data_IF_521143684047
#
_entry.id   IF_521143684047
#
_cell.length_a   1.000
_cell.length_b   1.000
_cell.length_c   1.000
_cell.angle_alpha   90.00
_cell.angle_beta   90.00
_cell.angle_gamma   90.00
#
_symmetry.space_group_name_H-M   'P 1'
#
loop_
_entity.id
_entity.type
_entity.pdbx_description
1 polymer ?
#
# COMPACT_ATOMS: atom_id res chain seq x y z
N UNK A 1 -3.21 -12.21 -21.28
CA UNK A 1 -2.28 -11.20 -21.54
C UNK A 1 -3.08 -10.02 -22.32
N UNK A 2 -4.21 -9.04 -21.45
CA UNK A 2 -4.73 -8.08 -21.61
C UNK A 2 -3.98 -6.97 -22.27
N UNK A 3 -4.43 -7.62 -23.63
CA UNK A 3 -3.51 -6.25 -24.50
C UNK A 3 -4.73 -4.79 -24.44
N UNK A 4 -4.20 -3.57 -24.28
CA UNK A 4 -5.19 -2.37 -24.61
C UNK A 4 -5.55 -1.49 -23.86
N UNK A 5 -4.86 -2.13 -22.05
CA UNK A 5 -5.52 -1.16 -21.34
C UNK A 5 -4.29 -0.07 -20.60
N UNK A 6 -4.43 1.50 -20.69
CA UNK A 6 -3.27 1.62 -19.86
C UNK A 6 -3.50 1.22 -18.30
N UNK A 7 -2.04 1.44 -17.67
CA UNK A 7 -2.04 1.63 -16.07
C UNK A 7 -3.03 2.30 -15.61
N UNK A 8 -3.15 3.51 -16.45
CA UNK A 8 -4.07 4.84 -15.81
C UNK A 8 -5.46 4.41 -15.75
N UNK A 9 -5.97 3.59 -16.72
CA UNK A 9 -7.13 2.30 -17.08
C UNK A 9 -7.65 1.77 -16.26
N UNK A 10 -6.66 0.91 -15.50
CA UNK A 10 -6.49 -0.17 -14.80
C UNK A 10 -6.72 0.05 -13.22
N UNK A 11 -5.90 1.47 -13.20
CA UNK A 11 -5.52 2.04 -11.56
C UNK A 11 -6.76 3.09 -11.32
N UNK A 12 -7.02 4.08 -12.33
CA UNK A 12 -7.78 5.39 -11.98
C UNK A 12 -9.16 5.32 -13.12
N UNK A 13 -9.54 4.13 -13.93
CA UNK A 13 -10.67 4.59 -15.06
C UNK A 13 -10.41 5.37 -15.78
N UNK A 14 -9.10 5.96 -16.36
CA UNK A 14 -9.24 7.01 -16.89
C UNK A 14 -7.94 6.70 -18.25
N UNK A 15 -7.86 7.39 -19.31
CA UNK A 15 -6.99 6.87 -20.22
C UNK A 15 -5.71 8.02 -20.71
N UNK A 16 -5.60 8.82 -19.85
CA UNK A 16 -4.39 9.61 -19.10
C UNK A 16 -4.04 9.12 -17.95
N UNK A 17 -2.35 10.06 -17.89
CA UNK A 17 -2.20 10.14 -16.38
C UNK A 17 -2.65 11.06 -15.75
N UNK A 18 -3.36 10.28 -14.24
CA UNK A 18 -3.98 11.78 -13.74
C UNK A 18 -2.91 13.00 -13.55
N UNK A 19 -3.01 14.57 -13.47
CA UNK A 19 -2.34 15.38 -13.31
C UNK A 19 -2.73 15.65 -11.85
N UNK A 20 -1.63 16.03 -11.05
CA UNK A 20 -1.56 16.43 -9.05
C UNK A 20 0.06 17.69 -9.28
N UNK A 21 -1.33 19.00 -8.70
CA UNK A 21 -0.68 20.07 -8.86
C UNK A 21 0.30 20.34 -7.71
N UNK A 22 0.95 19.22 -7.27
CA UNK A 22 2.13 19.22 -6.07
C UNK A 22 3.27 19.28 -6.74
N UNK A 23 4.18 19.80 -6.07
CA UNK A 23 6.03 19.29 -6.25
C UNK A 23 6.19 18.38 -5.30
N UNK A 24 7.30 18.02 -4.82
CA UNK A 24 7.46 16.65 -4.28
C UNK A 24 7.73 17.33 -2.62
N UNK A 25 8.63 18.77 -2.26
CA UNK A 25 8.03 19.39 -1.20
C UNK A 25 6.53 19.71 -0.90
N UNK A 26 6.17 20.27 -1.73
CA UNK A 26 4.58 20.41 -0.90
C UNK A 26 3.98 18.98 -0.72
N UNK A 27 4.00 17.73 -1.35
CA UNK A 27 3.97 16.06 -0.61
C UNK A 27 4.07 16.37 0.57
N UNK A 28 5.08 16.80 0.58
CA UNK A 28 5.74 16.53 2.24
C UNK A 28 4.91 17.42 3.51
N UNK A 29 5.08 18.35 3.04
CA UNK A 29 4.36 19.44 4.06
C UNK A 29 2.90 19.34 3.99
N UNK A 30 1.93 18.75 3.23
CA UNK A 30 0.79 18.39 2.78
C UNK A 30 0.74 17.39 3.86
N UNK A 31 1.74 16.30 3.76
CA UNK A 31 1.84 15.67 4.73
C UNK A 31 1.67 15.47 6.31
N UNK A 32 2.53 16.22 6.65
CA UNK A 32 2.84 17.48 8.18
C UNK A 32 1.82 17.92 8.63
N UNK A 33 1.27 18.79 8.05
CA UNK A 33 -0.05 19.40 7.78
C UNK A 33 -1.47 18.57 8.61
N UNK A 34 -1.75 17.01 7.53
CA UNK A 34 -2.45 16.25 7.81
C UNK A 34 -2.37 15.08 9.01
N UNK A 35 -1.32 15.37 8.83
CA UNK A 35 -0.60 14.22 10.48
C UNK A 35 -0.80 14.94 11.98
N UNK A 36 -1.31 16.11 12.00
CA UNK A 36 -1.13 17.00 13.01
C UNK A 36 0.67 17.41 13.52
N UNK A 37 0.41 17.81 14.22
CA UNK A 37 1.69 18.55 15.21
C UNK A 37 1.91 17.12 16.13
N UNK A 38 2.91 16.34 16.10
CA UNK A 38 3.13 14.85 16.21
C UNK A 38 2.44 13.77 16.33
N UNK A 39 2.93 13.25 14.97
CA UNK A 39 3.62 11.55 15.03
C UNK A 39 5.02 10.88 15.00
N UNK A 40 5.46 10.60 15.70
CA UNK A 40 7.00 10.18 15.65
C UNK A 40 6.86 9.00 15.71
N UNK A 41 5.92 8.07 15.31
CA UNK A 41 6.34 7.00 14.13
C UNK A 41 6.53 7.01 12.65
N UNK A 42 7.53 7.16 12.21
CA UNK A 42 8.27 7.60 10.91
C UNK A 42 7.79 6.49 9.77
N UNK A 43 8.07 5.95 8.35
CA UNK A 43 9.55 6.96 7.62
C UNK A 43 9.27 7.49 6.35
N UNK A 44 7.42 7.42 5.99
CA UNK A 44 7.46 7.95 4.74
C UNK A 44 6.25 9.03 4.36
N UNK A 45 6.22 10.37 4.27
CA UNK A 45 4.96 10.94 4.00
C UNK A 45 4.08 10.27 2.81
N UNK A 46 2.74 10.21 2.87
CA UNK A 46 1.79 9.45 2.68
C UNK A 46 0.49 10.79 2.60
N UNK A 47 -0.41 10.45 1.52
CA UNK A 47 -1.12 11.86 1.04
C UNK A 47 -2.33 10.89 0.84
N UNK A 48 -3.44 11.08 1.51
CA UNK A 48 -4.75 10.33 0.94
C UNK A 48 -5.73 11.32 -0.15
N UNK A 49 -5.57 10.84 -1.33
CA UNK A 49 -6.02 11.56 -2.56
C UNK A 49 -7.51 10.56 -3.20
N UNK A 50 -8.12 11.34 -4.21
CA UNK A 50 -9.23 11.05 -5.07
C UNK A 50 -9.37 11.42 -6.15
N UNK A 51 -9.45 10.95 -7.30
CA UNK A 51 -9.96 11.54 -8.70
C UNK A 51 -10.99 12.36 -8.66
N UNK A 52 -10.76 13.82 -8.91
CA UNK A 52 -11.74 14.94 -8.91
C UNK A 52 -12.43 14.73 -10.08
N UNK A 53 -11.96 14.63 -11.38
CA UNK A 53 -12.42 14.78 -12.67
C UNK A 53 -11.78 13.60 -13.63
N UNK A 54 -12.92 12.81 -14.06
CA UNK A 54 -12.74 11.61 -15.22
C UNK A 54 -13.11 12.31 -16.79
N UNK A 55 -13.07 13.53 -17.05
CA UNK A 55 -13.73 13.84 -18.21
C UNK A 55 -11.97 15.12 -18.76
N UNK A 56 -11.81 14.87 -19.78
CA UNK A 56 -10.90 15.09 -20.45
C UNK A 56 -9.28 15.26 -19.94
N UNK A 57 -9.05 15.99 -18.52
CA UNK A 57 -8.44 16.49 -17.93
C UNK A 57 -7.72 15.90 -16.25
N UNK A 58 -7.69 14.19 -16.15
CA UNK A 58 -7.97 13.48 -15.09
C UNK A 58 -6.93 14.58 -14.22
N UNK A 59 -7.74 14.53 -12.77
CA UNK A 59 -6.45 15.00 -11.40
C UNK A 59 -6.69 14.28 -10.19
N UNK A 60 -5.78 14.34 -9.63
CA UNK A 60 -5.75 13.92 -7.93
C UNK A 60 -6.10 15.22 -7.30
N UNK A 61 -6.83 14.78 -6.36
CA UNK A 61 -6.64 15.97 -5.36
C UNK A 61 -6.50 15.34 -3.82
N UNK A 62 -5.61 15.60 -3.38
CA UNK A 62 -5.14 15.31 -1.74
C UNK A 62 -6.79 15.60 -1.05
N UNK A 63 -7.15 14.77 -0.13
CA UNK A 63 -8.65 14.74 0.58
C UNK A 63 -7.99 14.24 1.74
N UNK A 64 -8.94 15.05 3.01
CA UNK A 64 -8.62 14.18 4.35
C UNK A 64 -9.98 13.61 4.51
N UNK A 65 -11.07 13.48 3.55
CA UNK A 65 -12.13 12.21 3.77
C UNK A 65 -12.06 11.89 2.60
N UNK A 66 -12.76 10.93 2.25
CA UNK A 66 -13.42 10.07 1.30
C UNK A 66 -12.33 9.90 0.08
N UNK A 67 -10.56 9.35 0.34
CA UNK A 67 -9.65 9.15 -0.12
C UNK A 67 -10.02 8.10 -0.38
N UNK A 68 -9.62 7.52 -2.43
CA UNK A 68 -9.94 6.32 -2.83
C UNK A 68 -8.11 5.86 -3.09
N UNK A 69 -7.06 7.10 -3.09
CA UNK A 69 -5.83 6.35 -3.30
C UNK A 69 -5.10 6.81 -2.03
N UNK A 70 -3.77 5.93 -1.73
CA UNK A 70 -2.58 6.67 -1.06
C UNK A 70 -1.94 6.86 -2.13
N UNK A 71 -1.25 7.97 -1.82
CA UNK A 71 0.23 8.93 -2.87
C UNK A 71 0.94 8.27 -1.82
N UNK A 72 2.40 7.98 -2.70
CA UNK A 72 3.50 8.09 -1.66
C UNK A 72 4.86 8.69 -2.63
N UNK A 73 5.57 9.86 -1.94
CA UNK A 73 6.80 10.38 -2.94
C UNK A 73 7.67 9.63 -2.88
N UNK A 74 8.53 10.10 -3.28
CA UNK A 74 10.32 9.38 -3.31
C UNK A 74 10.39 10.08 -1.79
N UNK A 75 11.39 9.57 -1.26
CA UNK A 75 12.22 10.24 0.10
C UNK A 75 13.61 10.14 0.16
N UNK A 76 14.09 11.43 0.26
CA UNK A 76 15.75 11.83 0.00
C UNK A 76 16.71 10.62 0.45
N UNK A 77 15.97 9.60 1.66
CA UNK A 77 17.12 8.90 2.24
C UNK A 77 16.79 7.41 1.47
N UNK A 78 15.87 7.74 0.69
CA UNK A 78 16.47 6.32 -0.08
C UNK A 78 15.55 6.34 -1.34
N UNK A 79 16.83 5.91 -2.70
CA UNK A 79 16.45 6.39 -3.86
C UNK A 79 16.02 5.49 -4.34
N UNK A 80 15.22 6.24 -5.33
CA UNK A 80 13.77 5.11 -6.44
C UNK A 80 12.92 4.89 -5.72
N UNK A 81 12.76 4.85 -4.41
CA UNK A 81 11.52 4.59 -3.54
C UNK A 81 10.19 4.20 -3.91
N UNK A 82 9.81 4.93 -4.90
CA UNK A 82 8.06 4.91 -5.68
C UNK A 82 8.55 3.56 -6.65
N UNK A 83 9.64 3.49 -7.09
CA UNK A 83 9.99 2.80 -8.26
C UNK A 83 10.32 1.31 -7.18
N UNK A 84 10.76 1.01 -6.61
CA UNK A 84 11.00 -0.15 -5.75
C UNK A 84 9.42 -0.37 -5.65
N UNK A 85 8.62 -0.21 -5.19
CA UNK A 85 7.59 -0.02 -4.57
C UNK A 85 6.66 -0.71 -5.93
N UNK A 86 6.55 0.10 -6.89
CA UNK A 86 6.00 -0.18 -8.12
C UNK A 86 5.96 -1.59 -8.33
N UNK A 87 8.21 -1.96 -8.57
CA UNK A 87 8.26 -2.93 -8.94
C UNK A 87 8.07 -4.14 -8.36
N UNK A 88 8.16 -4.16 -7.05
CA UNK A 88 7.54 -5.41 -5.97
C UNK A 88 5.81 -5.30 -6.52
N UNK A 89 5.07 -4.27 -6.42
CA UNK A 89 3.89 -4.59 -6.44
C UNK A 89 3.83 -5.67 -7.65
N UNK A 90 4.27 -4.72 -8.62
CA UNK A 90 3.94 -5.51 -9.58
C UNK A 90 4.42 -7.12 -10.28
N UNK A 91 5.93 -7.09 -9.44
CA UNK A 91 6.21 -8.77 -9.69
C UNK A 91 4.97 -10.19 -8.98
N UNK A 92 4.63 -9.35 -7.41
CA UNK A 92 3.89 -9.70 -6.53
C UNK A 92 2.25 -10.27 -7.79
N UNK A 93 1.80 -9.17 -8.39
CA UNK A 93 0.35 -9.37 -9.26
C UNK A 93 1.11 -10.56 -10.69
N UNK A 94 1.95 -10.15 -11.01
CA UNK A 94 2.67 -11.09 -11.77
C UNK A 94 2.65 -12.83 -11.95
N UNK A 95 2.87 -12.78 -10.29
CA UNK A 95 3.29 -14.34 -9.57
C UNK A 95 1.81 -14.53 -9.33
N UNK A 96 0.90 -13.57 -8.94
CA UNK A 96 -0.74 -13.88 -9.09
C UNK A 96 -0.93 -13.89 -7.21
N UNK A 97 -0.07 -12.68 -6.57
CA UNK A 97 -0.01 -12.64 -5.35
C UNK A 97 -1.44 -11.54 -5.50
N UNK A 98 -2.67 -11.64 -4.78
CA UNK A 98 -3.61 -10.65 -4.54
C UNK A 98 -2.84 -8.56 -4.24
N UNK A 99 -2.75 -7.95 -5.03
CA UNK A 99 -2.28 -6.91 -4.34
C UNK A 99 -3.02 -5.78 -5.46
N UNK A 100 -3.88 -4.38 -4.71
CA UNK A 100 -4.76 -3.28 -4.94
C UNK A 100 -4.07 -2.72 -6.41
N UNK A 101 -4.86 -2.05 -7.33
CA UNK A 101 -4.33 -1.65 -8.45
C UNK A 101 -3.27 -0.18 -8.44
N UNK A 102 -2.16 -0.53 -8.49
CA UNK A 102 -1.12 0.49 -8.08
C UNK A 102 -0.84 1.36 -9.65
N UNK A 103 0.05 2.11 -9.97
CA UNK A 103 1.29 2.72 -10.53
C UNK A 103 2.49 3.85 -9.95
N UNK A 104 2.92 4.37 -10.85
CA UNK A 104 3.51 5.67 -10.81
C UNK A 104 2.86 6.85 -11.22
N UNK A 105 3.07 8.01 -10.68
CA UNK A 105 2.71 9.02 -11.23
C UNK A 105 3.58 9.88 -11.34
N UNK A 106 3.87 11.24 -12.47
CA UNK A 106 4.59 12.26 -12.15
C UNK A 106 3.84 13.76 -10.99
N UNK A 107 4.65 14.11 -10.26
CA UNK A 107 4.16 14.92 -9.58
C UNK A 107 4.73 16.62 -10.53
N UNK A 108 3.93 17.90 -9.84
CA UNK A 108 4.12 18.77 -10.61
C UNK A 108 5.76 19.10 -11.06
N UNK A 109 6.90 18.95 -10.72
CA UNK A 109 8.01 18.53 -10.92
C UNK A 109 8.49 17.75 -11.62
N UNK A 110 8.18 16.84 -11.77
CA UNK A 110 8.19 15.95 -13.11
C UNK A 110 9.25 14.31 -11.62
N UNK A 111 8.92 14.53 -10.69
CA UNK A 111 8.94 13.80 -9.74
C UNK A 111 8.64 12.62 -9.06
N UNK A 112 8.09 11.47 -9.52
CA UNK A 112 7.42 9.94 -9.71
C UNK A 112 7.28 9.95 -7.79
N UNK A 113 5.75 9.55 -8.18
CA UNK A 113 4.93 9.26 -6.81
C UNK A 113 4.45 7.97 -7.15
N UNK A 114 4.30 6.93 -5.52
CA UNK A 114 3.82 6.10 -6.18
C UNK A 114 2.48 6.23 -5.88
N UNK A 115 1.40 5.61 -6.24
CA UNK A 115 0.25 5.41 -6.19
C UNK A 115 -0.82 3.85 -6.04
N UNK A 116 -1.73 3.84 -4.81
CA UNK A 116 -2.39 3.02 -4.82
C UNK A 116 -3.89 2.61 -4.33
N UNK A 117 -4.77 2.13 -5.03
CA UNK A 117 -5.70 2.11 -4.50
C UNK A 117 -5.92 1.36 -3.77
N UNK A 118 -6.74 1.84 -2.76
CA UNK A 118 -7.18 1.46 -1.29
C UNK A 118 -8.14 0.44 -1.19
N UNK A 119 -8.21 -0.50 -0.67
CA UNK A 119 -8.90 -1.88 -0.84
C UNK A 119 -9.84 -1.50 0.58
N UNK A 120 -9.45 -0.51 1.29
CA UNK A 120 -10.64 -0.78 2.39
C UNK A 120 -11.87 0.54 2.26
N UNK A 121 -11.53 1.03 0.92
CA UNK A 121 -12.67 1.46 0.12
C UNK A 121 -13.22 1.14 -0.99
N UNK A 122 -14.57 1.04 -1.17
CA UNK A 122 -15.72 1.23 -1.91
C UNK A 122 -16.35 2.37 -2.25
N UNK A 123 -15.74 3.15 -3.47
CA UNK A 123 -16.88 4.36 -3.84
C UNK A 123 -16.10 5.69 -2.39
N UNK A 124 -17.71 6.12 -1.61
CA UNK A 124 -17.35 6.68 0.02
C UNK A 124 -17.46 5.54 0.82
N UNK A 125 -17.78 4.37 1.09
CA UNK A 125 -18.00 3.54 1.71
C UNK A 125 -16.70 3.15 2.55
N UNK A 126 -16.51 3.05 3.71
CA UNK A 126 -15.19 2.69 4.77
C UNK A 126 -15.42 0.67 4.77
N UNK A 127 -14.85 0.21 4.11
CA UNK A 127 -13.97 -1.40 5.03
C UNK A 127 -13.99 -1.45 5.82
N UNK A 128 -14.21 -2.07 7.10
CA UNK A 128 -13.68 -2.50 8.11
C UNK A 128 -12.47 -3.12 7.70
N UNK A 129 -10.95 -2.48 8.59
CA UNK A 129 -9.81 -3.50 7.80
C UNK A 129 -9.21 -3.57 9.79
N UNK A 130 -8.58 -4.38 9.91
CA UNK A 130 -7.38 -4.47 11.17
C UNK A 130 -6.39 -5.11 10.67
N UNK A 131 -5.18 -4.54 11.13
CA UNK A 131 -3.93 -5.00 10.76
C UNK A 131 -3.66 -5.65 12.00
N UNK A 132 -2.58 -6.62 12.05
CA UNK A 132 -2.32 -7.66 13.67
C UNK A 132 -1.53 -7.05 14.26
N UNK A 133 -1.23 -6.04 14.15
CA UNK A 133 -0.65 -5.09 15.38
C UNK A 133 -1.70 -5.04 16.69
N UNK A 134 -2.98 -4.38 16.18
CA UNK A 134 -4.25 -4.49 16.54
C UNK A 134 -4.87 -5.74 17.19
N UNK A 135 -4.62 -6.70 16.32
CA UNK A 135 -5.43 -8.31 16.04
C UNK A 135 -4.68 -8.90 17.14
N UNK A 136 -3.33 -8.48 17.15
CA UNK A 136 -2.37 -9.00 18.22
C UNK A 136 -1.95 -8.29 19.45
N UNK A 137 -2.85 -7.01 19.82
CA UNK A 137 -2.53 -6.41 21.11
C UNK A 137 -1.16 -5.92 20.69
N UNK A 138 -0.13 -5.53 20.27
CA UNK A 138 1.59 -5.55 20.19
C UNK A 138 1.12 -4.15 19.99
N UNK A 139 2.31 -3.89 20.41
CA UNK A 139 3.80 -2.67 20.99
C UNK A 139 4.52 -2.28 19.82
N UNK A 140 5.26 -3.72 20.07
CA UNK A 140 6.22 -4.21 19.37
C UNK A 140 5.76 -4.83 17.88
N UNK A 141 6.78 -3.95 16.80
CA UNK A 141 6.75 -4.14 15.46
C UNK A 141 7.17 -5.39 14.65
N UNK A 142 8.41 -5.99 15.09
CA UNK A 142 9.57 -6.62 14.78
C UNK A 142 9.45 -7.64 15.33
N UNK A 143 8.74 -8.27 16.59
CA UNK A 143 8.94 -9.60 17.50
C UNK A 143 8.09 -10.50 17.01
N UNK A 144 8.38 -12.03 16.72
CA UNK A 144 7.84 -13.03 16.32
C UNK A 144 6.73 -12.88 15.70
N UNK A 145 6.41 -12.33 14.67
CA UNK A 145 5.17 -11.27 13.75
C UNK A 145 5.02 -13.48 13.41
N UNK A 146 5.86 -13.79 12.48
CA UNK A 146 4.79 -14.68 11.33
C UNK A 146 4.28 -15.78 11.86
N UNK A 147 4.84 -16.23 12.74
CA UNK A 147 4.02 -17.61 13.04
C UNK A 147 2.83 -17.05 13.82
N UNK A 148 3.04 -16.36 15.09
CA UNK A 148 1.49 -15.38 15.51
C UNK A 148 0.60 -15.04 14.80
N UNK A 149 0.87 -14.24 13.73
CA UNK A 149 -0.05 -14.08 12.58
C UNK A 149 -0.49 -15.01 12.18
N UNK A 150 -0.06 -16.25 11.34
CA UNK A 150 -0.06 -17.44 11.01
C UNK A 150 -1.37 -18.16 11.99
N UNK A 151 -1.25 -18.32 13.17
CA UNK A 151 -1.97 -19.25 14.34
C UNK A 151 -3.31 -18.13 14.70
N UNK A 152 -2.95 -16.76 14.53
CA UNK A 152 -4.40 -16.16 14.81
C UNK A 152 -5.11 -16.18 13.84
N UNK A 153 -4.56 -16.09 11.99
CA UNK A 153 -5.08 -16.01 11.14
C UNK A 153 -6.09 -16.88 10.96
N UNK A 154 -6.28 -18.28 11.10
CA UNK A 154 -6.58 -19.49 11.63
C UNK A 154 -7.73 -19.44 12.58
N UNK A 155 -7.79 -18.51 13.66
CA UNK A 155 -8.61 -18.15 14.21
C UNK A 155 -10.10 -17.15 13.80
N UNK A 156 -9.00 -15.77 13.17
CA UNK A 156 -10.41 -15.01 12.65
C UNK A 156 -10.40 -14.76 11.25
N UNK A 157 -9.76 -16.04 10.40
CA UNK A 157 -10.72 -16.17 9.03
C UNK A 157 -11.79 -16.70 8.54
N UNK A 158 -12.53 -16.23 7.60
CA UNK A 158 -14.27 -17.01 7.20
C UNK A 158 -13.19 -18.42 6.28
N UNK A 159 -12.06 -18.53 6.04
CA UNK A 159 -11.55 -19.46 5.32
C UNK A 159 -9.95 -19.60 5.27
N UNK A 160 -9.55 -20.05 6.83
CA UNK A 160 -8.09 -20.48 7.52
C UNK A 160 -7.31 -20.82 6.57
N UNK A 161 -8.07 -22.39 6.15
CA UNK A 161 -7.03 -23.15 4.98
C UNK A 161 -6.12 -22.00 3.69
N UNK A 162 -7.25 -21.24 3.10
CA UNK A 162 -6.68 -20.73 1.95
C UNK A 162 -6.16 -19.52 2.52
N UNK A 163 -6.44 -18.76 3.76
CA UNK A 163 -5.75 -17.64 4.20
C UNK A 163 -4.30 -17.91 4.64
N UNK A 164 -4.66 -18.90 5.52
CA UNK A 164 -2.68 -19.28 5.64
C UNK A 164 -2.00 -19.83 4.67
N UNK A 165 -2.05 -19.79 3.64
CA UNK A 165 -1.59 -20.51 2.32
C UNK A 165 -1.42 -19.31 1.58
N UNK A 166 -1.89 -18.11 1.60
CA UNK A 166 -1.81 -17.15 1.03
C UNK A 166 -1.00 -16.05 1.66
N UNK A 167 -0.80 -16.55 3.40
CA UNK A 167 -0.20 -15.54 4.29
C UNK A 167 1.32 -16.20 3.97
N UNK A 168 1.55 -17.50 3.84
CA UNK A 168 2.89 -18.32 3.53
C UNK A 168 3.37 -17.75 2.44
N UNK A 169 2.58 -17.74 1.28
CA UNK A 169 3.32 -17.36 0.21
C UNK A 169 3.94 -15.80 0.10
N UNK A 170 3.29 -14.58 1.09
CA UNK A 170 3.54 -13.33 1.03
C UNK A 170 4.65 -13.41 2.01
N UNK A 171 4.97 -14.40 2.84
CA UNK A 171 6.59 -14.09 3.42
C UNK A 171 7.03 -14.99 2.82
N UNK A 172 7.03 -15.74 1.88
CA UNK A 172 8.37 -16.37 1.09
C UNK A 172 8.32 -15.50 -0.05
N UNK A 173 7.57 -14.52 -0.34
CA UNK A 173 7.64 -13.24 -1.71
C UNK A 173 8.65 -12.57 -0.85
N UNK A 174 8.10 -11.52 0.53
CA UNK A 174 9.39 -10.98 0.92
C UNK A 174 10.44 -11.73 1.29
N UNK A 175 10.72 -12.26 1.53
CA UNK A 175 12.07 -13.23 1.80
C UNK A 175 12.17 -13.31 0.48
N UNK A 176 12.58 -13.79 -0.55
CA UNK A 176 13.13 -13.32 -1.97
C UNK A 176 13.07 -12.09 -2.75
N UNK A 177 12.47 -11.36 -2.06
CA UNK A 177 12.34 -10.11 -2.46
C UNK A 177 13.76 -9.05 -1.45
N UNK A 178 13.69 -9.84 -0.49
CA UNK A 178 14.61 -8.64 0.61
C UNK A 178 13.71 -7.71 0.84
N UNK A 179 12.42 -8.08 1.48
CA UNK A 179 12.19 -7.16 2.35
C UNK A 179 12.17 -7.30 4.26
N UNK A 180 13.23 -6.83 4.61
CA UNK A 180 13.28 -6.56 5.77
C UNK A 180 12.18 -5.92 6.63
N UNK A 181 12.08 -5.06 5.97
CA UNK A 181 10.61 -3.90 6.58
C UNK A 181 9.02 -4.30 6.61
N UNK A 182 9.12 -6.34 6.39
CA UNK A 182 8.07 -6.83 6.34
C UNK A 182 7.33 -6.91 7.87
N UNK A 183 6.82 -6.06 8.67
CA UNK A 183 6.64 -6.35 9.83
C UNK A 183 5.11 -6.85 9.82
N UNK A 184 4.07 -6.60 11.65
CA UNK A 184 3.12 -7.34 11.80
C UNK A 184 1.79 -6.25 11.00
N UNK A 185 2.16 -4.72 10.59
CA UNK A 185 1.42 -3.97 10.79
C UNK A 185 1.22 -3.77 8.85
N UNK A 186 2.14 -4.60 7.92
CA UNK A 186 2.07 -5.10 6.39
C UNK A 186 0.78 -5.93 6.40
N UNK A 187 0.32 -6.34 7.27
CA UNK A 187 -0.63 -7.96 7.35
C UNK A 187 -2.08 -6.64 7.95
N UNK A 188 -2.81 -7.48 7.33
CA UNK A 188 -4.72 -6.87 7.93
C UNK A 188 -5.18 -8.23 7.21
N UNK A 189 -6.22 -8.21 7.95
CA UNK A 189 -7.67 -8.79 7.85
C UNK A 189 -8.72 -7.58 7.06
N UNK A 190 -9.69 -7.41 6.13
CA UNK A 190 -10.81 -6.87 5.81
C UNK A 190 -12.26 -7.75 6.25
N UNK A 191 -13.19 -7.03 6.66
CA UNK A 191 -14.38 -7.71 6.95
C UNK A 191 -15.41 -7.44 5.58
N UNK A 192 -16.28 -8.25 5.42
CA UNK A 192 -17.63 -8.31 4.69
C UNK A 192 -18.58 -7.32 5.43
N UNK A 193 -19.63 -7.39 4.30
CA UNK A 193 -20.88 -6.90 5.41
C UNK A 193 -21.97 -7.71 6.54
N UNK A 194 -20.88 -8.70 6.27
CA UNK A 194 -21.87 -9.87 7.14
C UNK A 194 -20.31 -9.87 8.73
N UNK A 195 -19.24 -9.56 8.92
CA UNK A 195 -18.61 -9.12 9.23
C UNK A 195 -17.39 -10.17 9.21
N UNK A 196 -17.54 -10.70 8.01
CA UNK A 196 -16.39 -12.56 7.79
C UNK A 196 -15.32 -11.82 7.66
N UNK A 197 -14.22 -12.40 7.84
CA UNK A 197 -12.94 -11.65 7.87
C UNK A 197 -11.73 -12.50 7.12
N UNK A 198 -11.36 -11.53 5.74
CA UNK A 198 -10.44 -12.55 5.28
C UNK A 198 -9.18 -11.80 4.99
N UNK A 199 -8.06 -12.19 4.95
CA UNK A 199 -6.56 -11.84 4.47
C UNK A 199 -6.31 -10.65 3.30
N UNK A 200 -6.47 -9.41 4.12
CA UNK A 200 -6.43 -8.43 3.12
C UNK A 200 -5.68 -8.57 1.88
N UNK A 201 -5.56 -7.47 0.57
CA UNK A 201 -4.36 -7.82 -0.67
C UNK A 201 -3.14 -7.49 0.36
N UNK A 202 -1.77 -8.16 -0.23
CA UNK A 202 -0.67 -7.49 -0.17
C UNK A 202 -0.42 -5.81 -0.31
N UNK A 203 0.29 -5.51 0.07
CA UNK A 203 0.72 -3.82 0.74
C UNK A 203 1.75 -3.63 0.99
N UNK A 204 2.79 -2.44 0.55
CA UNK A 204 3.88 -1.58 1.46
C UNK A 204 4.78 -3.09 0.70
N UNK A 205 4.78 -3.56 -0.11
CA UNK A 205 6.21 -4.44 -0.48
C UNK A 205 6.99 -3.87 -0.97
N UNK A 206 8.31 -4.06 -0.61
CA UNK A 206 9.41 -2.92 -1.09
C UNK A 206 10.61 -3.57 -0.83
N UNK A 207 11.51 -3.88 -1.64
CA UNK A 207 12.95 -4.45 -1.83
C UNK A 207 13.49 -3.42 -0.91
N UNK A 208 14.06 -3.54 0.52
CA UNK A 208 14.47 -2.62 1.77
C UNK A 208 16.18 -2.68 1.22
N UNK A 209 16.51 -4.27 0.85
CA UNK A 209 17.56 -4.60 0.86
C UNK A 209 18.99 -4.08 0.17
N UNK A 210 17.96 -3.25 -1.04
CA UNK A 210 18.23 -2.08 -2.39
C UNK A 210 18.92 -1.29 -1.76
N UNK A 211 17.79 -0.57 -0.43
CA UNK A 211 18.33 0.54 -0.13
C UNK A 211 19.23 0.61 1.38
N UNK A 212 18.69 -0.45 2.23
CA UNK A 212 19.51 -0.59 3.03
C UNK A 212 20.52 -1.91 2.89
N UNK A 213 21.92 -1.98 2.10
CA UNK A 213 22.44 -3.30 2.13
C UNK A 213 22.95 -3.83 3.58
N UNK A 214 23.19 -3.56 4.38
CA UNK A 214 23.63 -3.78 6.03
C UNK A 214 22.24 -4.20 6.76
N UNK A 215 21.09 -4.35 6.10
CA UNK A 215 19.65 -5.40 6.76
C UNK A 215 20.28 -6.95 6.37
N UNK A 216 20.06 -7.44 7.70
CA UNK A 216 19.89 -8.70 8.17
C UNK A 216 18.43 -9.65 7.47
N UNK A 217 19.30 -10.24 6.76
CA UNK A 217 17.58 -11.38 6.22
C UNK A 217 17.11 -11.79 7.02
#
# INVERSE_FOLDING_TARGET
MNKGRTVWRKVFGVDKEPFIDLTLAGVSLKAQEMVGKMSISGVQPKLSVKLADRSGDPHLKVTGEGGQYILKPQVQAFANLPENEELCMTIADDIGIEVPAHCLVHLKDQSLAYVVKRFDREGRRKIHQEDFSQILEKQDKYNGAVEEIGKKLKTVSEVPGLDVQLFFERVVFNFLIGNGDAHVKNYSVIYNEEGLARLAPAYDLVCSRIVIPEEAA
#
